data_IF_985350211342
#
_entry.id   IF_985350211342
#
_cell.length_a   1.000
_cell.length_b   1.000
_cell.length_c   1.000
_cell.angle_alpha   90.00
_cell.angle_beta   90.00
_cell.angle_gamma   90.00
#
_symmetry.space_group_name_H-M   'P 1'
#
loop_
_entity.id
_entity.type
_entity.pdbx_description
1 polymer ?
#
# COMPACT_ATOMS: atom_id res chain seq x y z
N UNK A 1 -39.10 -38.61 48.84
CA UNK A 1 -40.18 -37.42 48.30
C UNK A 1 -39.19 -36.05 49.24
N UNK A 2 -38.92 -35.35 48.82
CA UNK A 2 -37.98 -34.17 49.63
C UNK A 2 -37.86 -32.79 48.21
N UNK A 3 -38.94 -32.00 48.40
CA UNK A 3 -38.79 -31.20 47.34
C UNK A 3 -38.40 -29.99 48.28
N UNK A 4 -37.90 -28.91 47.43
CA UNK A 4 -36.96 -27.74 47.19
C UNK A 4 -37.51 -26.70 48.43
N UNK A 5 -36.37 -26.12 48.87
CA UNK A 5 -36.52 -24.53 49.55
C UNK A 5 -35.44 -23.87 48.75
N UNK A 6 -35.41 -23.09 47.57
CA UNK A 6 -34.49 -21.57 47.44
C UNK A 6 -35.54 -20.73 47.54
N UNK A 7 -35.17 -20.03 47.90
CA UNK A 7 -36.07 -18.43 48.09
C UNK A 7 -36.21 -17.92 46.79
N UNK A 8 -37.61 -17.43 47.04
CA UNK A 8 -37.62 -16.81 44.86
C UNK A 8 -37.03 -15.73 44.98
N UNK A 9 -35.71 -15.40 44.31
CA UNK A 9 -35.40 -14.52 43.78
C UNK A 9 -36.08 -13.30 43.32
N UNK A 10 -36.59 -12.11 43.76
CA UNK A 10 -37.50 -11.08 43.56
C UNK A 10 -36.92 -9.95 42.53
N UNK A 11 -37.11 -10.36 41.57
CA UNK A 11 -36.52 -9.28 40.71
C UNK A 11 -36.74 -8.25 40.58
N UNK A 12 -35.78 -7.45 40.89
CA UNK A 12 -35.40 -6.03 41.49
C UNK A 12 -35.91 -5.49 40.25
N UNK A 13 -36.53 -4.17 40.29
CA UNK A 13 -37.18 -3.02 39.39
C UNK A 13 -35.99 -2.70 38.61
N UNK A 14 -36.12 -2.93 37.41
CA UNK A 14 -34.79 -2.30 36.44
C UNK A 14 -34.98 -0.96 36.32
N UNK A 15 -34.15 -0.15 37.21
CA UNK A 15 -34.06 1.37 37.22
C UNK A 15 -33.61 1.95 35.57
N UNK A 16 -34.94 2.94 35.46
CA UNK A 16 -34.51 3.43 34.04
C UNK A 16 -33.40 4.52 34.14
N UNK A 17 -32.20 4.28 33.30
CA UNK A 17 -31.36 5.02 33.50
C UNK A 17 -31.63 6.11 31.79
N UNK A 18 -31.17 6.82 31.78
CA UNK A 18 -30.66 7.65 30.71
C UNK A 18 -29.79 7.17 29.57
N UNK A 19 -29.46 5.90 29.68
CA UNK A 19 -28.44 4.87 28.95
C UNK A 19 -29.64 4.25 28.61
N UNK A 20 -31.00 3.86 28.95
CA UNK A 20 -32.04 3.23 28.51
C UNK A 20 -32.05 3.31 26.43
N UNK A 21 -31.73 4.61 26.34
CA UNK A 21 -32.02 4.97 24.73
C UNK A 21 -30.80 4.32 23.86
N UNK A 22 -29.97 4.06 24.48
CA UNK A 22 -29.04 3.36 23.60
C UNK A 22 -29.15 1.84 23.57
N UNK A 23 -30.07 1.09 24.08
CA UNK A 23 -30.08 -0.74 24.16
C UNK A 23 -31.35 -0.52 23.75
N UNK A 24 -32.06 0.53 23.47
CA UNK A 24 -33.07 0.13 22.47
C UNK A 24 -32.89 -0.68 20.63
N UNK A 25 -32.79 -1.41 20.39
CA UNK A 25 -32.13 -1.85 18.70
C UNK A 25 -32.68 -0.66 17.97
N UNK A 26 -32.17 -0.41 17.08
CA UNK A 26 -32.44 1.18 15.99
C UNK A 26 -33.56 0.39 15.31
N UNK A 27 -34.76 1.38 15.36
CA UNK A 27 -35.39 0.42 13.87
C UNK A 27 -35.07 0.46 12.57
N UNK A 28 -35.54 -0.08 11.62
CA UNK A 28 -34.91 -0.11 9.93
C UNK A 28 -34.62 1.40 10.22
N UNK A 29 -35.71 2.67 10.24
CA UNK A 29 -35.63 3.99 9.57
C UNK A 29 -34.32 4.36 10.34
N UNK A 30 -33.73 4.28 11.53
CA UNK A 30 -32.28 4.29 12.21
C UNK A 30 -31.79 3.79 11.68
N UNK A 31 -31.13 2.53 10.93
CA UNK A 31 -30.13 1.72 10.05
C UNK A 31 -30.23 2.29 9.12
N UNK A 32 -31.45 2.70 8.24
CA UNK A 32 -31.09 3.44 6.46
C UNK A 32 -30.68 5.05 7.26
N UNK A 33 -30.88 5.85 7.83
CA UNK A 33 -30.06 7.04 8.24
C UNK A 33 -28.84 6.98 8.01
N UNK A 34 -28.20 6.15 9.14
CA UNK A 34 -26.56 5.61 9.37
C UNK A 34 -26.24 5.44 8.28
N UNK A 35 -26.63 4.61 7.28
CA UNK A 35 -25.85 3.97 5.63
C UNK A 35 -26.33 4.85 5.11
N UNK A 36 -27.53 5.87 5.19
CA UNK A 36 -27.49 7.34 4.38
C UNK A 36 -25.89 8.20 4.76
N UNK A 37 -25.71 8.47 5.67
CA UNK A 37 -24.29 9.20 6.24
C UNK A 37 -23.48 8.83 6.16
N UNK A 38 -23.34 7.68 6.06
CA UNK A 38 -22.00 6.93 6.02
C UNK A 38 -21.78 7.04 4.35
N UNK A 39 -22.46 6.75 3.35
CA UNK A 39 -22.12 7.02 1.87
C UNK A 39 -22.20 8.59 1.89
N UNK A 40 -22.88 9.22 2.10
CA UNK A 40 -22.83 10.66 1.97
C UNK A 40 -21.54 10.66 2.71
N UNK A 41 -21.17 10.57 3.17
CA UNK A 41 -19.73 10.78 4.36
C UNK A 41 -18.59 10.00 3.10
N UNK A 42 -18.59 9.30 2.87
CA UNK A 42 -17.60 8.47 2.03
C UNK A 42 -17.64 9.19 0.61
N UNK A 43 -18.62 9.55 -0.11
CA UNK A 43 -18.83 10.32 -1.13
C UNK A 43 -18.17 11.55 -1.09
N UNK A 44 -18.24 12.18 -0.40
CA UNK A 44 -17.93 13.24 -0.11
C UNK A 44 -15.76 13.26 0.17
N UNK A 45 -15.84 12.40 0.91
CA UNK A 45 -14.06 12.21 0.96
C UNK A 45 -13.98 11.19 -0.03
N UNK A 46 -14.34 10.66 -0.97
CA UNK A 46 -14.31 10.19 -2.43
C UNK A 46 -13.58 11.33 -3.15
N UNK A 47 -14.79 12.18 -3.42
CA UNK A 47 -15.02 13.16 -4.25
C UNK A 47 -13.91 14.16 -4.02
N UNK A 48 -14.03 14.64 -2.82
CA UNK A 48 -13.04 15.45 -2.57
C UNK A 48 -11.92 15.10 -2.17
N UNK A 49 -11.21 14.05 -3.15
CA UNK A 49 -9.64 13.37 -3.06
C UNK A 49 -8.91 13.25 -1.73
N UNK A 50 -9.86 13.10 -0.98
CA UNK A 50 -9.10 12.89 0.19
C UNK A 50 -8.04 11.72 0.63
N UNK A 51 -8.20 10.70 -0.09
CA UNK A 51 -7.66 9.54 -0.39
C UNK A 51 -6.35 9.90 -0.69
N UNK A 52 -5.23 10.14 -0.43
CA UNK A 52 -3.86 10.62 -0.94
C UNK A 52 -3.31 9.56 -0.54
N UNK A 53 -2.34 8.71 -1.30
CA UNK A 53 -1.33 7.61 -0.45
C UNK A 53 -0.36 8.32 0.46
N UNK A 54 0.34 7.44 1.46
CA UNK A 54 1.22 8.17 2.41
C UNK A 54 2.60 8.27 1.47
N UNK A 55 3.41 10.01 2.31
CA UNK A 55 4.19 10.96 1.39
C UNK A 55 5.20 9.62 1.17
N UNK A 56 5.26 8.79 1.98
CA UNK A 56 6.84 8.19 1.77
C UNK A 56 6.37 6.99 0.59
N UNK A 57 5.13 6.82 0.07
CA UNK A 57 4.82 6.24 -0.98
C UNK A 57 4.90 6.97 -2.25
N UNK A 58 4.83 8.11 -1.78
CA UNK A 58 4.58 8.99 -3.36
C UNK A 58 5.81 9.90 -3.89
N UNK A 59 6.31 8.93 -4.95
CA UNK A 59 7.70 9.47 -5.41
C UNK A 59 7.65 10.31 -6.59
N UNK A 60 6.82 11.80 -6.27
CA UNK A 60 6.63 12.47 -6.87
C UNK A 60 7.30 13.53 -7.97
N UNK A 61 8.21 13.71 -7.16
CA UNK A 61 9.27 14.52 -7.69
C UNK A 61 10.62 13.50 -8.47
N UNK A 62 10.58 12.32 -8.31
CA UNK A 62 11.20 11.37 -8.62
C UNK A 62 10.24 11.15 -10.40
N UNK A 63 9.07 10.89 -10.10
CA UNK A 63 8.33 10.79 -11.36
C UNK A 63 8.00 11.68 -12.20
N UNK A 64 8.44 12.89 -11.72
CA UNK A 64 8.47 14.09 -12.44
C UNK A 64 9.64 14.05 -13.35
N UNK A 65 10.61 14.20 -12.79
CA UNK A 65 11.92 13.93 -13.18
C UNK A 65 11.96 12.66 -14.31
N UNK A 66 11.52 11.68 -14.17
CA UNK A 66 11.28 10.67 -15.14
C UNK A 66 10.30 10.38 -16.24
N UNK A 67 9.83 11.92 -16.17
CA UNK A 67 8.58 11.55 -17.17
C UNK A 67 9.77 12.91 -17.88
N UNK A 68 10.12 13.93 -17.72
CA UNK A 68 10.79 15.27 -18.18
C UNK A 68 12.14 14.49 -18.86
N UNK A 69 13.02 13.36 -18.29
CA UNK A 69 14.00 13.15 -18.89
C UNK A 69 13.67 11.22 -20.07
N UNK A 70 12.20 11.75 -20.02
CA UNK A 70 11.90 10.25 -21.16
C UNK A 70 11.74 9.02 -20.74
N UNK A 71 12.57 8.52 -19.32
CA UNK A 71 12.82 7.42 -18.52
C UNK A 71 11.11 6.59 -18.47
N UNK A 72 9.99 6.82 -18.61
CA UNK A 72 8.49 6.64 -18.64
C UNK A 72 8.34 5.13 -19.62
N UNK A 73 8.97 5.85 -20.52
CA UNK A 73 8.93 5.10 -22.18
C UNK A 73 9.59 3.16 -21.79
N UNK A 74 10.68 3.35 -20.86
CA UNK A 74 11.16 1.93 -20.64
C UNK A 74 10.86 1.18 -19.96
N UNK A 75 11.32 0.21 -19.20
CA UNK A 75 10.92 -0.94 -17.82
C UNK A 75 11.42 -0.34 -16.82
N UNK A 76 10.63 0.02 -16.02
CA UNK A 76 11.23 0.12 -14.42
C UNK A 76 11.35 -1.12 -13.53
N UNK A 77 12.41 -1.18 -12.76
CA UNK A 77 12.55 -1.69 -11.73
C UNK A 77 12.05 -1.23 -10.15
N UNK A 78 10.70 -0.93 -10.21
CA UNK A 78 10.27 -0.04 -8.64
C UNK A 78 10.33 -1.02 -7.49
N UNK A 79 10.24 -0.29 -6.62
CA UNK A 79 9.95 -0.60 -5.18
C UNK A 79 8.51 -0.96 -5.05
N UNK A 80 7.79 -2.63 -4.15
CA UNK A 80 6.59 -2.42 -3.89
C UNK A 80 5.97 -1.30 -3.65
N UNK A 81 6.30 -0.95 -2.76
CA UNK A 81 5.28 0.12 -1.94
C UNK A 81 4.92 1.20 -3.67
N UNK A 82 5.74 1.79 -4.58
CA UNK A 82 5.63 2.42 -5.28
C UNK A 82 4.87 2.08 -6.29
N UNK A 83 4.25 0.72 -6.28
CA UNK A 83 2.99 0.29 -7.22
C UNK A 83 1.98 0.67 -7.40
N UNK A 84 1.20 1.44 -6.62
CA UNK A 84 0.04 2.14 -6.79
C UNK A 84 0.08 3.27 -7.01
N UNK A 85 1.72 4.13 -6.60
CA UNK A 85 1.70 5.53 -7.38
C UNK A 85 1.75 4.99 -8.89
N UNK A 86 2.85 4.10 -9.46
CA UNK A 86 2.98 3.64 -10.86
C UNK A 86 1.65 3.67 -11.56
N UNK A 87 0.78 2.88 -10.93
CA UNK A 87 -0.72 3.01 -11.79
C UNK A 87 -1.17 3.69 -11.77
N UNK A 88 -1.45 4.92 -11.12
CA UNK A 88 -2.27 5.84 -10.78
C UNK A 88 -1.48 6.88 -11.95
N UNK A 89 -0.43 7.39 -12.08
CA UNK A 89 0.49 7.55 -13.02
C UNK A 89 0.53 6.67 -14.76
N UNK A 90 -0.12 5.82 -14.62
CA UNK A 90 -0.01 5.17 -15.96
C UNK A 90 1.23 4.92 -16.34
N UNK A 91 2.07 4.48 -15.30
CA UNK A 91 3.49 3.77 -15.61
C UNK A 91 3.17 2.21 -15.37
N UNK A 92 3.39 1.36 -16.57
CA UNK A 92 3.97 0.09 -15.88
C UNK A 92 4.68 -0.50 -15.11
N UNK A 93 4.50 -1.18 -14.42
CA UNK A 93 4.83 -1.70 -12.71
C UNK A 93 5.56 -2.85 -12.92
N UNK A 94 6.43 -3.11 -12.52
CA UNK A 94 7.44 -3.98 -12.28
C UNK A 94 6.48 -5.02 -11.58
N UNK A 95 6.30 -4.66 -10.11
CA UNK A 95 5.82 -5.23 -9.31
C UNK A 95 4.57 -4.04 -8.39
N UNK A 96 3.61 -4.70 -7.84
CA UNK A 96 2.77 -3.68 -6.97
C UNK A 96 1.84 -4.56 -5.98
N UNK A 97 0.72 -3.48 -5.10
CA UNK A 97 -0.09 -4.33 -4.64
C UNK A 97 -1.20 -4.98 -4.62
N UNK A 98 -0.74 -5.55 -6.20
CA UNK A 98 -2.02 -6.78 -6.67
C UNK A 98 -1.08 -7.83 -6.43
N UNK A 99 -0.31 -8.07 -5.27
CA UNK A 99 0.53 -9.19 -5.15
C UNK A 99 -0.07 -10.87 -5.38
N UNK A 100 -1.27 -11.32 -5.54
CA UNK A 100 -2.16 -12.56 -5.56
C UNK A 100 -1.42 -12.52 -7.25
N UNK A 101 -1.05 -11.24 -8.57
CA UNK A 101 -1.22 -11.51 -10.00
C UNK A 101 -0.14 -11.87 -9.86
N UNK A 102 0.69 -11.67 -9.10
CA UNK A 102 2.35 -11.95 -9.31
C UNK A 102 2.82 -13.60 -8.52
N UNK A 103 2.24 -13.91 -7.97
CA UNK A 103 2.81 -15.39 -6.94
C UNK A 103 3.61 -14.46 -5.58
N UNK A 104 3.64 -15.79 -4.98
CA UNK A 104 4.34 -15.81 -3.78
C UNK A 104 6.12 -15.55 -3.85
N UNK A 105 6.20 -16.51 -4.86
CA UNK A 105 7.31 -16.61 -5.15
C UNK A 105 7.76 -15.45 -5.79
N UNK A 106 7.19 -14.99 -6.76
CA UNK A 106 8.08 -13.99 -7.38
C UNK A 106 8.07 -12.94 -6.48
N UNK A 107 7.16 -12.31 -5.40
CA UNK A 107 7.25 -11.21 -4.73
C UNK A 107 8.48 -11.26 -3.56
N UNK A 108 8.31 -12.58 -3.02
CA UNK A 108 9.91 -12.98 -2.64
C UNK A 108 11.08 -12.67 -2.78
N UNK A 109 11.48 -13.26 -3.88
CA UNK A 109 12.38 -13.06 -4.95
C UNK A 109 12.64 -11.58 -5.38
N UNK A 110 11.74 -10.54 -5.30
CA UNK A 110 11.96 -9.35 -5.31
C UNK A 110 12.47 -8.31 -4.37
N UNK A 111 11.47 -8.58 -3.42
CA UNK A 111 12.25 -8.44 -1.65
C UNK A 111 13.87 -8.76 -1.29
N UNK A 112 14.08 -9.87 -1.71
CA UNK A 112 15.57 -10.56 -1.79
C UNK A 112 16.30 -9.55 -2.54
N UNK A 113 15.80 -9.31 -3.89
CA UNK A 113 16.62 -9.13 -4.93
C UNK A 113 17.43 -7.08 -4.49
N UNK A 114 16.01 -6.58 -3.62
CA UNK A 114 16.39 -4.90 -3.23
C UNK A 114 17.06 -5.47 -2.24
N UNK A 115 16.62 -6.40 -1.26
CA UNK A 115 17.58 -6.28 -0.39
C UNK A 115 19.29 -6.82 -0.53
N UNK A 116 19.34 -7.47 -1.69
CA UNK A 116 20.88 -8.07 -1.43
C UNK A 116 21.09 -9.33 -0.55
N UNK A 117 20.01 -10.33 -0.50
CA UNK A 117 19.91 -11.54 0.26
C UNK A 117 19.48 -12.86 -0.65
N UNK A 118 19.00 -12.66 -1.75
CA UNK A 118 18.18 -13.37 -3.06
C UNK A 118 19.57 -15.16 -3.14
N UNK A 119 18.96 -15.73 -3.84
CA UNK A 119 19.83 -16.82 -4.50
C UNK A 119 20.18 -16.43 -5.89
N UNK A 120 19.49 -15.82 -6.62
CA UNK A 120 19.43 -14.84 -8.04
C UNK A 120 20.03 -13.35 -7.96
N UNK A 121 21.11 -12.72 -8.02
CA UNK A 121 21.51 -11.58 -8.12
C UNK A 121 21.14 -10.64 -8.71
N UNK A 122 21.04 -9.23 -8.34
CA UNK A 122 19.86 -8.52 -8.93
C UNK A 122 20.14 -7.91 -10.12
N UNK A 123 21.56 -8.20 -10.47
CA UNK A 123 21.97 -7.41 -12.08
C UNK A 123 21.56 -8.62 -13.12
N UNK A 124 21.53 -9.82 -12.68
CA UNK A 124 20.61 -11.71 -13.30
C UNK A 124 19.27 -11.15 -13.79
N UNK A 125 18.40 -10.32 -12.68
CA UNK A 125 17.38 -10.13 -12.87
C UNK A 125 17.18 -9.01 -13.70
N UNK A 126 17.80 -7.62 -13.49
CA UNK A 126 17.44 -6.30 -14.36
C UNK A 126 17.99 -6.98 -15.59
N UNK A 127 18.87 -8.11 -15.93
CA UNK A 127 19.08 -8.61 -17.35
C UNK A 127 18.15 -9.28 -18.06
N UNK A 128 17.40 -10.08 -16.98
CA UNK A 128 16.21 -11.23 -17.64
C UNK A 128 15.53 -10.24 -17.99
N UNK A 129 14.78 -9.24 -16.91
CA UNK A 129 13.51 -8.46 -17.13
C UNK A 129 14.16 -6.97 -18.24
N UNK A 130 15.41 -7.15 -18.76
CA UNK A 130 16.01 -5.68 -19.43
C UNK A 130 15.47 -4.59 -19.20
N UNK A 131 15.78 -4.57 -17.74
CA UNK A 131 14.95 -3.29 -17.12
C UNK A 131 16.43 -1.77 -17.48
N UNK A 132 15.13 -1.04 -17.89
CA UNK A 132 15.68 0.11 -18.40
C UNK A 132 16.34 1.42 -17.39
N UNK A 133 15.34 1.24 -16.21
CA UNK A 133 15.59 2.36 -14.80
C UNK A 133 14.97 1.59 -14.23
N UNK A 134 15.26 1.83 -12.68
CA UNK A 134 15.42 1.56 -11.31
C UNK A 134 14.44 2.67 -10.80
N UNK A 135 13.51 2.71 -9.46
CA UNK A 135 12.81 3.76 -8.56
C UNK A 135 12.82 2.81 -7.37
N UNK A 136 13.72 3.50 -6.47
CA UNK A 136 13.89 2.50 -5.33
C UNK A 136 13.86 3.40 -4.11
N UNK A 137 13.36 3.09 -3.33
CA UNK A 137 13.62 3.60 -1.45
C UNK A 137 14.59 4.10 -1.53
N UNK A 138 15.89 4.99 -0.95
CA UNK A 138 17.24 5.62 -0.51
C UNK A 138 17.76 4.32 0.08
N UNK A 139 17.17 4.33 1.25
CA UNK A 139 17.64 2.94 2.03
C UNK A 139 18.20 1.80 1.89
N UNK A 140 17.28 1.52 0.20
CA UNK A 140 17.23 -0.14 -0.04
C UNK A 140 18.85 -0.16 -0.75
N UNK A 141 19.51 -1.72 -0.71
CA UNK A 141 20.54 -2.03 -0.22
C UNK A 141 20.79 -2.46 -2.07
N UNK A 142 19.93 -2.52 -2.77
CA UNK A 142 20.06 -1.86 -4.18
C UNK A 142 20.70 -1.31 -4.64
N UNK A 143 20.18 -0.02 -3.85
CA UNK A 143 21.10 1.03 -4.40
C UNK A 143 22.14 1.70 -4.81
N UNK A 144 23.29 0.88 -3.26
CA UNK A 144 24.26 0.70 -3.08
C UNK A 144 24.83 -0.44 -4.05
N UNK A 145 24.59 -1.09 -4.75
CA UNK A 145 25.04 -2.23 -6.01
C UNK A 145 24.96 -1.40 -7.06
N UNK A 146 23.86 -1.07 -7.78
CA UNK A 146 23.30 0.48 -8.79
C UNK A 146 24.63 0.91 -8.94
N UNK A 147 24.82 1.57 -7.67
CA UNK A 147 26.46 3.08 -7.62
C UNK A 147 27.69 2.34 -7.80
N UNK A 148 27.89 1.09 -8.01
CA UNK A 148 28.96 0.50 -8.38
C UNK A 148 28.69 -0.47 -9.55
N UNK A 149 27.71 -0.33 -9.98
CA UNK A 149 27.40 -1.31 -11.45
C UNK A 149 27.55 -1.03 -12.56
N UNK A 150 28.58 -1.71 -13.29
CA UNK A 150 28.99 -0.73 -14.99
C UNK A 150 27.92 -0.39 -15.48
N UNK A 151 27.74 0.52 -16.56
CA UNK A 151 26.69 0.59 -17.24
C UNK A 151 25.42 1.08 -16.47
N UNK A 152 25.24 1.32 -15.28
CA UNK A 152 24.31 2.09 -14.73
C UNK A 152 24.97 3.49 -13.67
N UNK A 153 24.13 4.63 -13.98
CA UNK A 153 24.11 5.89 -13.67
C UNK A 153 22.85 6.35 -12.08
N UNK A 154 23.53 7.14 -11.01
CA UNK A 154 22.52 7.12 -10.27
C UNK A 154 22.53 8.60 -11.32
N UNK A 155 20.80 9.07 -11.92
CA UNK A 155 20.17 9.73 -12.52
C UNK A 155 19.81 10.91 -11.21
N UNK A 156 19.01 10.56 -9.89
CA UNK A 156 17.68 11.37 -9.53
C UNK A 156 18.11 10.70 -7.83
N UNK A 157 18.20 11.21 -6.96
CA UNK A 157 18.04 11.04 -5.52
C UNK A 157 17.34 11.59 -4.51
N UNK A 158 15.94 11.95 -3.87
CA UNK A 158 15.64 12.93 -2.71
C UNK A 158 15.74 12.16 -1.46
N UNK A 159 15.12 12.66 -0.61
CA UNK A 159 14.89 11.50 0.74
C UNK A 159 13.50 10.63 0.62
N UNK A 160 12.82 10.17 -0.60
CA UNK A 160 11.20 10.05 -0.66
C UNK A 160 12.20 8.44 -1.69
N UNK A 161 12.95 8.65 -2.68
CA UNK A 161 13.20 7.70 -4.12
C UNK A 161 14.68 7.97 -4.87
N UNK A 162 15.05 6.64 -5.30
CA UNK A 162 16.32 6.68 -5.64
C UNK A 162 15.97 6.76 -7.02
N UNK A 163 16.65 7.17 -8.45
CA UNK A 163 16.72 6.58 -9.97
C UNK A 163 17.92 6.10 -10.28
N UNK A 164 18.49 4.91 -10.43
CA UNK A 164 19.25 4.22 -11.76
C UNK A 164 19.18 4.18 -12.96
N UNK A 165 19.64 4.77 -13.80
CA UNK A 165 19.46 4.21 -15.70
C UNK A 165 20.31 3.64 -16.20
N UNK A 166 20.17 2.68 -16.53
CA UNK A 166 20.79 1.94 -17.45
C UNK A 166 21.75 2.89 -18.87
N UNK A 167 22.54 2.69 -18.89
CA UNK A 167 23.79 3.48 -20.16
C UNK A 167 23.77 2.10 -20.81
N UNK A 168 23.45 2.91 -22.55
CA UNK A 168 23.30 1.93 -23.62
C UNK A 168 24.64 2.51 -24.52
#
# INVERSE_FOLDING_TARGET
MLARQFPAIAAQPRASGRFDMFSRPSGPAGLAACLGVAGLLAGVLIGLGRVAPPLENSPTAAIAFARDAGLTKGRVFNHYGFGGYLISAGIPTFIDGRGELYGGDFVKRHVEAVALRGEEPLEAMLDRYTIDWTLLMPEQAANRLLARLPGWRRAYSDEVATIFVRER
#
